data_IF_251331632411
#
_entry.id   IF_251331632411
#
_cell.length_a   1.000
_cell.length_b   1.000
_cell.length_c   1.000
_cell.angle_alpha   90.00
_cell.angle_beta   90.00
_cell.angle_gamma   90.00
#
_symmetry.space_group_name_H-M   'P 1'
#
loop_
_entity.id
_entity.type
_entity.pdbx_description
1 polymer ?
#
# COMPACT_ATOMS: atom_id res chain seq x y z
N UNK A 1 -12.81 22.11 1.83
CA UNK A 1 -13.20 23.24 0.82
C UNK A 1 -13.55 22.56 -0.29
N UNK A 2 -14.59 22.51 -1.17
CA UNK A 2 -14.91 22.25 -2.42
C UNK A 2 -14.22 22.80 -3.47
N UNK A 3 -13.30 22.51 -4.25
CA UNK A 3 -12.37 23.56 -4.82
C UNK A 3 -13.20 23.26 -6.46
N UNK A 4 -14.20 23.95 -6.88
CA UNK A 4 -15.01 23.94 -8.04
C UNK A 4 -13.94 24.20 -9.03
N UNK A 5 -14.43 23.95 -10.41
CA UNK A 5 -13.50 23.85 -11.18
C UNK A 5 -13.43 24.39 -11.91
N UNK A 6 -12.51 25.47 -12.53
CA UNK A 6 -11.86 26.37 -13.33
C UNK A 6 -12.76 26.98 -14.42
N UNK A 7 -13.59 27.82 -14.83
CA UNK A 7 -14.46 27.75 -15.99
C UNK A 7 -13.46 28.68 -17.14
N UNK A 8 -13.14 27.51 -18.13
CA UNK A 8 -12.54 28.64 -19.46
C UNK A 8 -13.29 29.37 -19.90
N UNK A 9 -13.39 30.73 -20.43
CA UNK A 9 -14.18 31.96 -20.54
C UNK A 9 -13.40 32.30 -21.98
N UNK A 10 -12.78 32.30 -22.35
CA UNK A 10 -11.75 32.39 -23.55
C UNK A 10 -10.77 31.31 -24.06
N UNK A 11 -11.09 30.44 -24.53
CA UNK A 11 -9.97 29.08 -25.34
C UNK A 11 -8.80 29.59 -25.74
N UNK A 12 -9.22 30.72 -26.66
CA UNK A 12 -7.93 31.38 -27.78
C UNK A 12 -6.84 32.05 -26.95
N UNK A 13 -7.62 32.76 -25.73
CA UNK A 13 -6.48 33.93 -24.82
C UNK A 13 -5.93 32.68 -23.83
N UNK A 14 -6.46 31.28 -23.81
CA UNK A 14 -5.84 30.58 -22.28
C UNK A 14 -6.29 31.51 -21.18
N UNK A 15 -7.70 32.04 -20.83
CA UNK A 15 -8.29 32.43 -19.98
C UNK A 15 -9.64 31.45 -19.04
N UNK A 16 -9.30 31.73 -17.74
CA UNK A 16 -9.82 30.84 -16.94
C UNK A 16 -10.80 31.25 -15.98
N UNK A 17 -11.57 31.78 -15.44
CA UNK A 17 -12.29 31.98 -14.29
C UNK A 17 -12.27 31.45 -13.13
N UNK A 18 -11.67 31.77 -11.76
CA UNK A 18 -11.97 30.86 -10.78
C UNK A 18 -13.09 31.55 -10.22
N UNK A 19 -14.17 30.55 -10.09
CA UNK A 19 -15.37 30.63 -9.17
C UNK A 19 -15.62 31.09 -8.12
N UNK A 20 -14.53 30.18 -7.32
CA UNK A 20 -14.71 31.35 -5.87
C UNK A 20 -13.96 31.96 -5.52
N UNK A 21 -13.33 32.42 -6.26
CA UNK A 21 -12.80 33.97 -6.05
C UNK A 21 -13.25 35.03 -6.62
N UNK A 22 -13.85 34.63 -8.05
CA UNK A 22 -13.59 35.60 -9.25
C UNK A 22 -12.75 36.15 -10.12
N UNK A 23 -11.85 35.96 -9.94
CA UNK A 23 -10.80 35.88 -10.16
C UNK A 23 -10.30 35.72 -11.90
N UNK A 24 -9.55 36.39 -12.52
CA UNK A 24 -9.55 35.45 -13.80
C UNK A 24 -7.91 35.28 -14.28
N UNK A 25 -7.44 34.30 -14.27
CA UNK A 25 -5.73 33.84 -14.43
C UNK A 25 -5.71 33.31 -15.37
N UNK A 26 -4.66 33.64 -16.23
CA UNK A 26 -4.19 32.65 -17.22
C UNK A 26 -4.12 31.59 -17.00
N UNK A 27 -5.06 30.32 -17.93
CA UNK A 27 -4.68 29.23 -17.41
C UNK A 27 -3.91 28.51 -18.14
N UNK A 28 -2.98 28.18 -17.06
CA UNK A 28 -1.79 27.33 -17.01
C UNK A 28 -2.16 26.36 -18.28
N UNK A 29 -1.66 26.07 -19.25
CA UNK A 29 -1.91 26.01 -20.94
C UNK A 29 -1.60 24.30 -21.07
N UNK A 30 -2.13 23.38 -20.05
CA UNK A 30 -2.66 22.49 -20.41
C UNK A 30 -4.08 22.48 -18.86
N UNK A 31 -5.01 21.55 -19.81
CA UNK A 31 -6.22 21.15 -19.85
C UNK A 31 -6.58 20.86 -18.18
N UNK A 32 -6.73 21.09 -17.67
CA UNK A 32 -7.11 21.16 -15.67
C UNK A 32 -8.00 19.59 -16.02
N UNK A 33 -7.35 18.33 -15.76
CA UNK A 33 -8.12 17.21 -15.91
C UNK A 33 -8.08 17.33 -14.65
N UNK A 34 -9.11 16.93 -13.82
CA UNK A 34 -9.70 16.56 -13.11
C UNK A 34 -9.23 15.10 -12.95
N UNK A 35 -8.49 14.69 -12.42
CA UNK A 35 -8.02 13.47 -11.92
C UNK A 35 -8.83 13.33 -10.77
N UNK A 36 -9.65 12.13 -10.85
CA UNK A 36 -10.17 11.34 -9.40
C UNK A 36 -8.69 10.70 -9.05
N UNK A 37 -9.00 11.54 -7.93
CA UNK A 37 -7.79 10.19 -6.82
C UNK A 37 -8.22 9.37 -6.28
N UNK A 38 -9.30 8.92 -6.03
CA UNK A 38 -10.63 7.75 -5.69
C UNK A 38 -9.64 6.27 -6.15
N UNK A 39 -9.29 5.96 -7.20
CA UNK A 39 -8.45 4.72 -7.76
C UNK A 39 -7.06 4.83 -7.03
N UNK A 40 -6.29 6.25 -6.94
CA UNK A 40 -5.17 6.52 -6.15
C UNK A 40 -5.20 5.71 -4.78
N UNK A 41 -6.20 6.66 -4.20
CA UNK A 41 -6.99 6.18 -2.75
C UNK A 41 -7.22 4.67 -2.24
N UNK A 42 -7.56 3.93 -3.17
CA UNK A 42 -7.99 2.59 -2.91
C UNK A 42 -6.41 1.98 -3.15
N UNK A 43 -5.90 2.21 -4.03
CA UNK A 43 -4.64 1.63 -3.87
C UNK A 43 -3.99 1.95 -2.93
N UNK A 44 -3.68 3.04 -2.24
CA UNK A 44 -2.98 3.20 -1.30
C UNK A 44 -3.48 2.91 0.04
N UNK A 45 -4.85 2.50 0.33
CA UNK A 45 -5.97 1.91 0.77
C UNK A 45 -5.03 0.42 1.18
N UNK A 46 -5.14 0.03 -0.13
CA UNK A 46 -5.08 -1.47 0.02
C UNK A 46 -2.84 -1.56 0.08
N UNK A 47 -2.53 -0.79 -0.26
CA UNK A 47 -1.37 -0.61 0.26
C UNK A 47 -0.85 -0.78 2.23
N UNK A 48 -1.41 -0.17 2.33
CA UNK A 48 -2.03 0.08 4.25
C UNK A 48 -2.12 -0.95 4.73
N UNK A 49 -3.38 -2.06 3.99
CA UNK A 49 -3.93 -2.81 4.86
C UNK A 49 -2.79 -3.92 4.25
N UNK A 50 -1.66 -4.16 3.34
CA UNK A 50 -0.99 -4.91 3.46
C UNK A 50 0.38 -5.31 4.29
N UNK A 51 0.77 -3.54 4.01
CA UNK A 51 1.84 -2.90 5.21
C UNK A 51 1.07 -3.54 7.07
N UNK A 52 0.12 -3.37 7.30
CA UNK A 52 -0.71 -4.05 8.20
C UNK A 52 -0.18 -5.17 8.82
N UNK A 53 -0.70 -5.99 7.51
CA UNK A 53 -0.52 -7.46 7.74
C UNK A 53 0.82 -8.41 7.83
N UNK A 54 1.57 -7.48 7.24
CA UNK A 54 3.73 -7.65 7.32
C UNK A 54 3.27 -7.57 8.57
N UNK A 55 3.07 -6.53 9.02
CA UNK A 55 3.14 -6.10 10.42
C UNK A 55 2.87 -6.76 11.92
N UNK A 56 1.61 -7.32 11.12
CA UNK A 56 0.78 -7.91 12.19
C UNK A 56 1.67 -9.87 12.23
N UNK A 57 1.83 -10.08 10.93
CA UNK A 57 2.99 -11.62 11.07
C UNK A 57 3.32 -11.56 11.80
N UNK A 58 4.59 -10.46 12.05
CA UNK A 58 5.40 -10.76 13.17
C UNK A 58 5.14 -11.18 14.30
N UNK A 59 3.81 -11.35 14.82
CA UNK A 59 3.11 -11.75 16.26
C UNK A 59 2.55 -13.22 15.87
N UNK A 60 2.92 -14.23 16.02
CA UNK A 60 2.44 -15.39 15.60
C UNK A 60 1.01 -15.84 15.96
N UNK A 61 0.28 -15.31 16.55
CA UNK A 61 -1.38 -15.17 17.04
C UNK A 61 -1.91 -14.48 16.24
N UNK A 62 -1.56 -13.88 15.24
CA UNK A 62 -2.75 -13.16 14.33
C UNK A 62 -2.82 -13.75 13.10
N UNK A 63 -4.01 -13.55 11.96
CA UNK A 63 -4.15 -14.22 11.00
C UNK A 63 -3.99 -13.31 9.89
N UNK A 64 -3.66 -14.51 8.85
CA UNK A 64 -3.29 -13.26 7.56
C UNK A 64 -4.33 -12.51 6.87
N UNK A 65 -4.49 -11.47 6.55
CA UNK A 65 -5.78 -10.67 6.16
C UNK A 65 -6.50 -11.62 4.81
N UNK A 66 -7.45 -11.55 4.53
CA UNK A 66 -7.76 -12.39 3.18
C UNK A 66 -7.70 -13.80 3.59
N UNK A 67 -7.48 -14.53 4.59
CA UNK A 67 -7.06 -15.87 4.85
C UNK A 67 -8.58 -16.44 4.88
N UNK A 68 -8.75 -17.66 4.34
CA UNK A 68 -9.72 -18.62 4.50
C UNK A 68 -10.11 -19.15 6.46
N UNK A 69 -11.13 -19.30 6.55
CA UNK A 69 -11.31 -19.41 7.76
C UNK A 69 -11.48 -20.45 8.43
N UNK A 70 -10.35 -20.80 9.79
CA UNK A 70 -9.43 -21.66 10.10
C UNK A 70 -8.10 -22.06 9.93
N UNK A 71 -7.17 -20.64 9.46
CA UNK A 71 -6.24 -20.46 9.57
C UNK A 71 -5.20 -19.68 10.32
N UNK A 72 -6.23 -19.85 11.90
CA UNK A 72 -5.19 -19.62 13.22
C UNK A 72 -4.15 -19.81 13.34
N UNK A 73 -3.22 -19.71 13.59
CA UNK A 73 -1.94 -19.81 13.92
C UNK A 73 -0.75 -20.45 13.00
N UNK A 74 -1.52 -20.26 11.55
CA UNK A 74 -0.68 -20.72 10.57
C UNK A 74 0.88 -19.80 10.72
N UNK A 75 0.84 -18.27 10.82
CA UNK A 75 2.38 -18.06 11.45
C UNK A 75 3.08 -18.52 12.82
N UNK A 76 2.60 -19.10 13.89
CA UNK A 76 3.29 -20.01 14.89
C UNK A 76 3.50 -21.57 14.12
N UNK A 77 2.82 -21.85 12.99
CA UNK A 77 3.25 -23.39 12.94
C UNK A 77 4.13 -23.17 11.55
N UNK A 78 3.94 -22.31 10.47
CA UNK A 78 5.29 -21.24 10.02
C UNK A 78 6.58 -21.65 10.39
N UNK A 79 6.46 -20.38 11.74
CA UNK A 79 7.96 -19.97 12.72
C UNK A 79 8.06 -21.24 13.09
N UNK A 80 7.82 -22.35 13.78
CA UNK A 80 7.79 -23.69 14.30
C UNK A 80 8.59 -24.77 13.14
N UNK A 81 8.11 -24.47 12.01
CA UNK A 81 8.81 -25.37 11.10
C UNK A 81 10.10 -25.29 10.68
N UNK A 82 10.37 -23.33 10.24
CA UNK A 82 11.44 -22.41 9.78
C UNK A 82 12.16 -23.00 10.95
N UNK A 83 11.74 -23.04 11.92
CA UNK A 83 13.01 -23.03 13.09
C UNK A 83 13.37 -24.91 13.20
N UNK A 84 12.57 -25.41 13.10
CA UNK A 84 13.45 -26.99 12.55
C UNK A 84 13.85 -27.52 12.30
N UNK A 85 13.65 -26.84 10.61
CA UNK A 85 14.82 -26.78 9.17
C UNK A 85 15.59 -26.27 10.05
N UNK A 86 15.89 -24.66 10.42
CA UNK A 86 17.06 -23.74 10.54
C UNK A 86 18.08 -25.40 11.48
N UNK A 87 17.54 -25.74 12.69
CA UNK A 87 18.09 -26.48 13.89
C UNK A 87 18.60 -27.66 13.26
N UNK A 88 17.75 -28.23 12.60
CA UNK A 88 18.10 -29.41 11.76
C UNK A 88 19.25 -29.20 10.75
N UNK A 89 19.61 -28.32 9.97
CA UNK A 89 20.69 -28.08 9.20
C UNK A 89 21.82 -27.41 10.00
N UNK A 90 21.76 -26.68 11.01
CA UNK A 90 22.44 -26.26 12.37
C UNK A 90 23.51 -27.14 12.77
N UNK A 91 22.26 -28.13 13.32
CA UNK A 91 22.77 -29.63 13.61
C UNK A 91 23.65 -30.40 12.83
N UNK A 92 23.43 -30.81 12.01
CA UNK A 92 24.32 -31.45 10.65
C UNK A 92 25.68 -31.02 10.64
N UNK A 93 25.96 -29.73 10.14
CA UNK A 93 26.47 -28.74 9.71
C UNK A 93 27.78 -28.77 11.16
N UNK A 94 27.18 -29.31 12.48
CA UNK A 94 27.64 -28.92 13.73
C UNK A 94 28.00 -30.61 13.48
N UNK A 95 27.78 -31.69 13.22
CA UNK A 95 27.53 -32.81 13.51
C UNK A 95 28.83 -33.25 12.42
N UNK A 96 29.07 -32.76 11.50
CA UNK A 96 30.10 -32.53 10.49
C UNK A 96 31.30 -32.32 11.24
N UNK A 97 31.58 -31.15 11.61
CA UNK A 97 32.58 -30.48 12.19
C UNK A 97 33.08 -30.79 13.19
N UNK A 98 32.44 -32.17 13.95
CA UNK A 98 32.87 -32.75 14.87
C UNK A 98 33.35 -34.15 14.54
N UNK A 99 32.85 -34.57 13.40
CA UNK A 99 33.54 -35.70 12.53
C UNK A 99 34.62 -35.82 11.84
N UNK A 100 35.06 -34.57 11.21
CA UNK A 100 36.15 -33.87 10.75
C UNK A 100 37.25 -33.65 11.58
#
# INVERSE_FOLDING_TARGET
>A
MEMLPLVKIAPEYNLTLDPSTGMIGAALGREVIILSMDEINEQIAALEATADDLINSLDPTTIPEGSYPGREGVYLTAGKLTNIVYGFILGLIILFALLL
#
